data_IF_492516563026
#
_entry.id   IF_492516563026
#
_cell.length_a   1.000
_cell.length_b   1.000
_cell.length_c   1.000
_cell.angle_alpha   90.00
_cell.angle_beta   90.00
_cell.angle_gamma   90.00
#
_symmetry.space_group_name_H-M   'P 1'
#
loop_
_entity.id
_entity.type
_entity.pdbx_description
1 polymer ?
#
# COMPACT_ATOMS: atom_id res chain seq x y z
N UNK A 1 32.25 25.17 10.08
CA UNK A 1 32.10 26.28 11.25
C UNK A 1 31.94 25.57 11.92
N UNK A 2 31.72 26.04 13.32
CA UNK A 2 31.00 25.37 14.24
C UNK A 2 29.88 26.53 15.63
N UNK A 3 29.07 26.12 15.66
CA UNK A 3 27.70 26.83 16.15
C UNK A 3 27.55 26.23 17.55
N UNK A 4 27.67 26.93 18.65
CA UNK A 4 27.08 26.14 19.90
C UNK A 4 26.49 27.74 20.35
N UNK A 5 25.29 26.46 21.00
CA UNK A 5 24.02 27.11 21.72
C UNK A 5 23.73 26.21 23.32
N UNK A 6 24.02 27.33 24.29
CA UNK A 6 23.91 26.32 25.87
C UNK A 6 23.29 27.65 26.39
N UNK A 7 21.94 28.00 25.98
CA UNK A 7 21.12 29.01 26.54
C UNK A 7 19.74 29.15 26.24
N UNK A 8 18.94 29.91 26.62
CA UNK A 8 17.24 30.05 26.02
C UNK A 8 17.57 31.05 24.52
N UNK A 9 16.85 30.42 23.95
CA UNK A 9 16.44 31.37 22.67
C UNK A 9 15.10 31.36 22.65
N UNK A 10 14.04 32.54 22.24
CA UNK A 10 12.91 32.69 22.47
C UNK A 10 11.90 33.50 21.36
N UNK A 11 10.92 33.13 20.34
CA UNK A 11 10.25 34.06 19.28
C UNK A 11 9.02 33.54 19.79
N UNK A 12 8.71 33.79 20.86
CA UNK A 12 7.03 33.20 21.31
C UNK A 12 5.91 34.19 20.22
N UNK A 13 5.00 33.79 20.41
CA UNK A 13 3.56 34.54 19.68
C UNK A 13 3.30 35.45 21.49
N UNK A 14 2.71 36.47 20.99
CA UNK A 14 2.09 37.33 21.85
C UNK A 14 1.37 36.59 22.71
N UNK A 15 1.13 36.87 24.13
CA UNK A 15 0.39 36.36 25.09
C UNK A 15 -1.26 36.84 24.87
N UNK A 16 -1.86 37.11 24.13
CA UNK A 16 -3.30 37.45 23.82
C UNK A 16 -3.25 37.30 22.38
N UNK A 17 -2.29 36.54 21.11
CA UNK A 17 -2.76 36.49 19.83
C UNK A 17 -1.34 36.63 19.43
N UNK A 18 -0.56 36.22 18.12
CA UNK A 18 -0.23 36.05 17.11
C UNK A 18 0.56 34.72 17.19
N UNK A 19 1.15 34.47 15.48
CA UNK A 19 2.48 33.10 15.63
C UNK A 19 3.19 33.35 16.46
N UNK A 20 4.33 32.09 16.32
CA UNK A 20 5.53 31.80 16.89
C UNK A 20 6.20 32.22 15.70
N UNK A 21 7.62 32.80 16.00
CA UNK A 21 8.57 33.13 15.13
C UNK A 21 9.50 32.18 14.61
N UNK A 22 10.36 32.18 13.88
CA UNK A 22 11.39 31.51 13.34
C UNK A 22 12.49 31.75 14.03
N UNK A 23 13.14 30.51 14.95
CA UNK A 23 14.74 30.96 15.22
C UNK A 23 15.38 29.48 14.24
N UNK A 24 16.67 30.01 14.04
CA UNK A 24 17.49 29.51 13.17
C UNK A 24 19.27 29.20 13.62
N UNK A 25 19.91 27.64 14.03
CA UNK A 25 20.67 27.59 14.18
C UNK A 25 21.41 26.71 13.39
N UNK A 26 22.65 27.52 12.71
CA UNK A 26 23.33 26.85 11.17
C UNK A 26 24.79 26.76 11.63
N UNK A 27 25.32 25.91 10.94
CA UNK A 27 26.23 25.71 10.81
C UNK A 27 27.21 24.29 10.49
N UNK A 28 27.90 24.00 9.74
CA UNK A 28 28.96 22.52 9.36
C UNK A 28 28.56 21.23 10.67
N UNK A 29 28.76 22.19 11.87
CA UNK A 29 28.89 21.41 13.23
C UNK A 29 28.38 22.10 13.88
N UNK A 30 27.31 21.69 14.60
CA UNK A 30 26.38 22.30 15.69
C UNK A 30 26.47 21.78 16.76
N UNK A 31 26.33 22.25 18.25
CA UNK A 31 26.74 21.57 19.54
C UNK A 31 25.41 22.63 20.39
N UNK A 32 24.22 21.81 19.95
CA UNK A 32 22.65 22.26 20.52
C UNK A 32 22.09 21.77 21.78
N UNK A 33 22.38 20.18 22.36
CA UNK A 33 22.25 19.86 23.09
C UNK A 33 21.82 20.38 24.45
N UNK A 34 22.75 21.43 24.95
CA UNK A 34 22.55 21.98 26.34
C UNK A 34 21.36 23.52 25.85
N UNK A 35 20.63 23.34 24.47
CA UNK A 35 19.96 24.27 24.20
C UNK A 35 18.46 24.10 24.74
N UNK A 36 17.62 25.63 24.99
CA UNK A 36 16.67 25.95 25.25
C UNK A 36 15.68 26.38 24.16
N UNK A 37 15.19 26.31 23.35
CA UNK A 37 14.30 27.22 22.20
C UNK A 37 12.79 27.02 22.55
N UNK A 38 12.48 28.34 22.36
CA UNK A 38 10.97 28.46 22.38
C UNK A 38 10.48 29.45 21.26
N UNK A 39 9.14 28.72 20.19
CA UNK A 39 8.51 29.21 19.12
C UNK A 39 7.16 29.20 19.58
N UNK A 40 6.89 28.82 20.71
CA UNK A 40 5.71 28.42 21.48
C UNK A 40 4.58 30.04 21.21
N UNK A 41 3.17 29.96 20.82
CA UNK A 41 2.06 30.85 20.74
C UNK A 41 0.89 30.36 21.14
N UNK A 42 0.47 30.87 22.34
CA UNK A 42 -0.23 30.04 23.42
C UNK A 42 -1.75 29.98 22.30
N UNK A 43 -1.90 30.73 21.75
CA UNK A 43 -3.25 31.50 20.96
C UNK A 43 -3.39 31.80 19.21
N UNK A 44 -2.08 31.20 18.62
CA UNK A 44 -1.64 30.80 17.31
C UNK A 44 -1.09 29.79 16.78
N UNK A 45 -0.50 29.65 15.69
CA UNK A 45 0.28 28.64 15.37
C UNK A 45 1.74 28.90 15.93
N UNK A 46 2.27 27.53 16.57
CA UNK A 46 3.48 27.33 16.62
C UNK A 46 4.69 28.00 16.28
N UNK A 47 5.41 28.39 15.93
CA UNK A 47 6.69 28.67 15.43
C UNK A 47 7.79 27.30 15.04
N UNK A 48 8.95 27.59 14.19
CA UNK A 48 9.74 27.02 13.95
C UNK A 48 11.12 27.14 14.30
N UNK A 49 11.67 26.07 14.82
CA UNK A 49 13.40 26.17 15.07
C UNK A 49 13.89 24.83 13.69
N UNK A 50 14.71 26.07 12.82
CA UNK A 50 15.52 25.34 11.75
C UNK A 50 17.02 25.26 12.13
N UNK A 51 17.48 23.56 12.14
CA UNK A 51 18.05 23.38 12.40
C UNK A 51 19.04 22.95 10.83
N UNK A 52 20.27 23.82 10.55
CA UNK A 52 21.37 23.30 9.75
C UNK A 52 22.89 22.98 9.97
N UNK A 53 22.67 21.57 9.89
CA UNK A 53 23.83 21.32 9.84
C UNK A 53 24.54 20.71 9.15
N UNK A 54 26.07 20.27 8.66
CA UNK A 54 26.05 19.15 7.77
C UNK A 54 25.34 17.78 7.92
N UNK A 55 26.18 16.90 7.94
CA UNK A 55 25.99 15.59 8.53
C UNK A 55 26.04 15.29 9.91
N UNK A 56 24.11 14.54 9.72
CA UNK A 56 24.13 14.87 11.57
C UNK A 56 23.40 13.19 11.91
N UNK A 57 23.52 12.93 13.22
CA UNK A 57 23.47 11.90 13.69
C UNK A 57 22.56 12.04 15.24
N UNK A 58 21.22 11.16 15.05
CA UNK A 58 20.26 11.29 16.08
C UNK A 58 20.39 10.85 16.79
N UNK A 59 21.44 10.57 17.95
CA UNK A 59 21.50 9.57 18.99
C UNK A 59 22.14 10.28 20.43
N UNK A 60 22.01 8.94 21.50
CA UNK A 60 22.10 9.27 23.22
C UNK A 60 23.49 9.36 22.98
N UNK A 61 24.72 8.26 22.77
CA UNK A 61 25.68 7.91 23.12
C UNK A 61 26.76 7.80 22.02
N UNK A 62 26.28 8.92 20.61
CA UNK A 62 26.94 8.99 18.81
C UNK A 62 27.39 7.93 18.92
N UNK A 63 27.41 7.64 17.51
CA UNK A 63 28.18 6.23 16.84
C UNK A 63 27.65 6.23 15.17
N UNK A 64 27.56 7.54 14.13
CA UNK A 64 27.22 7.36 12.74
C UNK A 64 28.73 6.67 12.54
N UNK A 65 28.28 5.77 11.69
CA UNK A 65 29.26 5.23 10.19
C UNK A 65 28.38 5.85 8.95
N UNK A 66 28.94 7.62 8.92
CA UNK A 66 27.97 8.13 7.28
C UNK A 66 28.89 7.32 6.39
N UNK A 67 28.12 7.02 5.55
CA UNK A 67 28.43 6.15 4.33
C UNK A 67 29.25 7.48 2.72
N UNK A 68 29.04 8.81 3.65
CA UNK A 68 29.97 9.29 2.65
C UNK A 68 31.54 9.79 3.70
N UNK A 69 32.56 9.31 2.58
CA UNK A 69 33.95 9.28 3.12
C UNK A 69 34.38 11.23 3.28
N UNK A 70 33.59 12.05 3.09
CA UNK A 70 34.27 13.26 3.89
C UNK A 70 33.78 14.05 5.10
N UNK A 71 32.89 13.12 6.23
CA UNK A 71 32.66 14.05 7.21
C UNK A 71 33.49 14.75 7.71
N UNK A 72 32.68 16.04 8.25
CA UNK A 72 33.86 16.67 8.89
C UNK A 72 33.90 16.17 10.82
N UNK A 73 35.07 16.74 11.24
CA UNK A 73 35.55 16.32 12.64
C UNK A 73 34.96 17.44 13.85
N UNK A 74 34.14 16.81 14.37
CA UNK A 74 33.32 17.50 15.46
C UNK A 74 32.33 16.82 16.70
N UNK A 75 31.48 17.25 17.22
CA UNK A 75 30.26 16.86 17.49
C UNK A 75 29.39 16.83 16.72
N UNK A 76 28.46 15.50 16.61
CA UNK A 76 27.67 15.63 15.25
C UNK A 76 26.72 14.89 15.37
N UNK A 77 26.42 14.99 16.82
CA UNK A 77 25.08 14.18 17.76
C UNK A 77 23.74 15.05 18.42
N UNK A 78 22.76 15.20 17.40
CA UNK A 78 21.82 15.70 18.74
C UNK A 78 20.59 14.61 19.68
N UNK A 79 20.81 14.48 20.91
CA UNK A 79 20.33 13.68 21.10
C UNK A 79 19.01 13.55 21.01
N UNK A 80 18.13 12.63 21.11
CA UNK A 80 16.53 12.64 20.74
C UNK A 80 16.38 13.34 21.91
N UNK A 81 16.55 13.45 23.27
CA UNK A 81 16.36 14.36 24.52
C UNK A 81 16.24 15.43 24.36
N UNK A 82 17.25 16.22 23.53
CA UNK A 82 17.24 17.51 23.36
C UNK A 82 15.70 18.18 21.95
N UNK A 83 15.45 16.94 20.90
CA UNK A 83 14.69 17.42 20.15
C UNK A 83 13.08 16.72 20.90
N UNK A 84 12.94 16.10 22.07
CA UNK A 84 11.68 15.65 22.25
C UNK A 84 11.35 16.99 23.07
N UNK A 85 12.57 17.62 24.02
CA UNK A 85 12.31 18.50 25.15
C UNK A 85 11.93 20.11 23.84
N UNK A 86 12.42 20.40 23.20
CA UNK A 86 12.25 21.15 22.09
C UNK A 86 10.93 21.22 21.39
N UNK A 87 10.38 19.91 20.76
CA UNK A 87 8.86 19.82 20.82
C UNK A 87 7.78 19.99 20.94
N UNK A 88 8.17 20.24 23.00
CA UNK A 88 7.15 20.95 23.44
C UNK A 88 6.54 22.61 23.32
N UNK A 89 7.92 22.71 22.40
CA UNK A 89 7.19 24.23 22.60
C UNK A 89 7.80 24.87 20.61
N UNK A 90 7.92 23.92 20.02
CA UNK A 90 7.92 24.10 18.21
C UNK A 90 8.14 23.58 17.59
N UNK A 91 7.59 23.56 15.93
CA UNK A 91 8.15 22.66 15.62
C UNK A 91 9.71 22.69 14.84
N UNK A 92 10.22 21.28 14.33
CA UNK A 92 11.12 21.59 14.24
C UNK A 92 11.79 20.81 12.88
N UNK A 93 12.57 21.48 11.94
CA UNK A 93 12.99 21.26 11.12
C UNK A 93 14.46 20.84 10.73
N UNK A 94 14.86 19.94 10.80
CA UNK A 94 16.57 19.30 10.53
C UNK A 94 16.76 19.28 9.22
N UNK A 95 17.27 20.33 8.64
CA UNK A 95 17.60 20.30 7.23
C UNK A 95 19.00 20.63 6.97
N UNK A 96 19.81 19.63 5.89
CA UNK A 96 21.27 19.68 6.27
C UNK A 96 21.38 19.91 4.95
N UNK A 97 22.44 20.98 4.64
CA UNK A 97 22.92 21.78 3.55
C UNK A 97 23.14 21.02 2.27
N UNK A 98 23.19 21.67 0.81
CA UNK A 98 22.99 20.83 -0.41
C UNK A 98 24.30 19.80 -0.62
N UNK A 99 23.77 18.78 -0.93
CA UNK A 99 25.03 17.46 -1.87
C UNK A 99 25.26 16.68 -0.20
N UNK A 100 26.15 15.94 -0.39
CA UNK A 100 26.53 14.38 0.31
C UNK A 100 26.11 14.77 2.01
N UNK A 101 25.19 15.16 2.75
CA UNK A 101 25.07 15.63 3.42
C UNK A 101 23.67 14.42 4.29
N UNK A 102 24.04 13.66 5.16
CA UNK A 102 23.29 12.70 5.36
C UNK A 102 22.58 12.71 6.92
N UNK A 103 21.41 12.44 6.95
CA UNK A 103 20.88 12.10 8.43
C UNK A 103 20.55 10.87 8.93
N UNK A 104 21.22 10.84 9.79
CA UNK A 104 20.72 9.18 10.79
C UNK A 104 20.13 9.46 12.11
N UNK A 105 19.32 8.45 12.32
CA UNK A 105 18.23 8.34 13.28
C UNK A 105 18.86 7.11 13.82
N UNK A 106 19.18 6.88 14.54
CA UNK A 106 19.97 6.21 15.52
C UNK A 106 19.09 5.50 16.70
N UNK A 107 18.60 6.31 17.48
CA UNK A 107 17.83 6.36 18.81
C UNK A 107 16.57 6.84 18.97
N UNK A 108 15.17 6.40 19.62
CA UNK A 108 13.97 6.45 19.50
C UNK A 108 13.56 7.89 20.02
N UNK A 109 12.72 8.88 19.02
CA UNK A 109 12.34 9.96 19.17
C UNK A 109 10.92 10.20 19.61
N UNK A 110 10.64 10.34 21.08
CA UNK A 110 9.02 10.10 21.38
C UNK A 110 8.40 10.88 21.93
N UNK A 111 8.37 11.56 21.00
CA UNK A 111 7.48 12.95 21.81
C UNK A 111 5.56 12.91 21.37
N UNK A 112 4.87 13.17 22.33
CA UNK A 112 3.27 12.52 22.57
C UNK A 112 2.34 13.82 22.38
N UNK A 113 2.79 15.44 21.72
CA UNK A 113 2.28 15.91 21.38
C UNK A 113 2.08 16.58 20.03
N UNK A 114 1.76 17.73 19.42
CA UNK A 114 0.79 18.28 18.52
C UNK A 114 1.89 18.79 17.63
N UNK A 115 3.15 19.27 17.49
CA UNK A 115 4.15 19.90 17.23
C UNK A 115 4.93 18.89 16.21
N UNK A 116 5.31 18.83 14.97
CA UNK A 116 5.85 18.09 13.74
C UNK A 116 7.14 18.54 14.07
N UNK A 117 7.91 16.91 13.31
CA UNK A 117 9.27 17.05 13.00
C UNK A 117 9.42 16.69 11.73
N UNK A 118 10.39 17.66 11.06
CA UNK A 118 10.72 17.35 9.22
C UNK A 118 12.16 17.31 9.72
N UNK A 119 12.72 16.37 8.54
CA UNK A 119 13.91 16.00 8.42
C UNK A 119 14.24 15.91 6.74
N UNK A 120 15.04 16.77 6.21
CA UNK A 120 15.12 17.01 5.42
C UNK A 120 16.78 17.13 4.80
N UNK A 121 17.36 15.85 4.07
CA UNK A 121 18.44 15.62 4.06
C UNK A 121 19.17 15.99 2.74
N UNK A 122 20.43 16.52 2.25
CA UNK A 122 21.01 17.14 0.98
C UNK A 122 21.49 15.50 0.18
N UNK A 123 21.28 14.08 0.74
CA UNK A 123 21.51 13.18 0.50
C UNK A 123 20.55 12.32 0.84
N UNK A 124 21.20 11.42 1.39
CA UNK A 124 20.27 10.16 2.48
C UNK A 124 19.60 10.16 3.61
N UNK A 125 18.85 9.82 3.89
CA UNK A 125 18.25 9.35 5.48
C UNK A 125 17.83 8.38 5.81
N UNK A 126 18.90 8.08 6.84
CA UNK A 126 18.60 6.50 7.44
C UNK A 126 17.85 6.17 8.88
N UNK A 127 16.64 5.85 8.74
CA UNK A 127 15.64 5.43 9.76
C UNK A 127 15.91 4.15 10.42
N UNK A 128 16.86 4.34 11.97
CA UNK A 128 16.72 2.89 12.54
C UNK A 128 16.05 3.09 13.48
N UNK A 129 15.52 3.99 13.57
CA UNK A 129 14.28 3.59 15.49
C UNK A 129 13.23 4.52 14.96
N UNK A 130 12.23 3.98 16.17
CA UNK A 130 10.59 4.99 16.42
C UNK A 130 11.32 6.16 16.25
N UNK A 131 10.04 7.00 15.59
CA UNK A 131 9.49 8.40 15.78
C UNK A 131 8.28 8.60 16.18
N UNK A 132 8.12 9.48 17.01
CA UNK A 132 6.43 9.76 17.20
C UNK A 132 6.52 11.09 17.51
N UNK A 133 6.06 11.84 16.63
CA UNK A 133 5.40 13.35 17.02
C UNK A 133 4.25 13.85 16.22
N UNK A 134 3.99 15.01 16.29
CA UNK A 134 2.09 15.25 15.83
C UNK A 134 2.36 15.09 13.99
N UNK A 135 3.30 15.57 13.55
CA UNK A 135 3.49 15.17 12.19
C UNK A 135 5.39 15.06 12.16
N UNK A 136 5.14 14.08 10.91
CA UNK A 136 6.47 13.67 10.61
C UNK A 136 6.85 13.86 8.96
N UNK A 137 8.16 14.33 8.89
CA UNK A 137 8.39 14.59 7.22
C UNK A 137 9.68 14.18 7.10
N UNK A 138 10.35 13.30 6.21
CA UNK A 138 11.33 13.04 5.98
C UNK A 138 11.27 13.01 4.15
N UNK A 139 12.38 13.92 3.81
CA UNK A 139 12.79 14.42 2.66
C UNK A 139 14.59 14.10 2.89
N UNK A 140 14.83 13.25 1.33
CA UNK A 140 16.04 13.38 1.02
C UNK A 140 15.64 13.20 -0.64
N UNK A 141 16.85 14.21 -0.49
CA UNK A 141 17.22 14.32 -2.60
C UNK A 141 17.73 12.90 -2.94
N UNK A 142 18.51 11.94 -2.14
CA UNK A 142 18.51 10.74 -2.50
C UNK A 142 17.53 10.00 -1.69
N UNK A 143 18.30 8.67 -1.29
CA UNK A 143 17.62 7.74 -0.93
C UNK A 143 17.11 7.74 0.94
N UNK A 144 15.83 6.87 1.22
CA UNK A 144 15.10 6.58 2.61
C UNK A 144 15.55 5.03 2.87
N UNK A 145 16.14 5.24 3.81
CA UNK A 145 17.00 3.60 4.19
C UNK A 145 16.42 3.24 5.43
N UNK A 146 15.43 2.04 5.60
CA UNK A 146 15.58 1.47 7.00
C UNK A 146 16.02 -0.18 6.64
N UNK A 147 17.66 -0.32 7.39
CA UNK A 147 18.03 -1.31 7.05
C UNK A 147 18.78 -2.15 8.66
N UNK A 148 18.62 -1.94 10.13
CA UNK A 148 19.12 -2.28 10.94
C UNK A 148 18.07 -2.48 11.69
N UNK A 149 16.82 -2.49 11.95
CA UNK A 149 15.88 -2.25 12.90
C UNK A 149 14.84 -2.04 12.65
N UNK A 150 13.46 -3.38 13.13
CA UNK A 150 12.02 -2.28 12.69
C UNK A 150 11.77 -1.22 13.01
N UNK A 151 10.96 -0.32 12.76
CA UNK A 151 10.71 1.12 12.78
C UNK A 151 9.35 1.18 12.77
N UNK A 152 8.74 1.88 13.64
CA UNK A 152 7.60 2.42 13.82
C UNK A 152 7.52 4.18 13.73
N UNK A 153 6.69 4.38 13.16
CA UNK A 153 6.62 5.63 12.81
C UNK A 153 4.90 6.28 13.44
N UNK A 154 4.84 6.81 14.63
CA UNK A 154 3.57 7.10 14.86
C UNK A 154 2.86 8.86 14.81
N UNK A 155 2.30 9.01 13.60
CA UNK A 155 1.37 10.69 14.06
C UNK A 155 0.20 10.65 15.24
N UNK A 156 0.49 12.04 15.79
CA UNK A 156 -0.44 12.00 17.04
C UNK A 156 -1.61 12.54 16.32
N UNK A 157 -1.02 13.87 15.50
CA UNK A 157 -2.27 14.28 14.59
C UNK A 157 -3.25 13.47 13.91
N UNK A 158 -4.58 14.40 13.90
CA UNK A 158 -5.28 13.57 13.08
C UNK A 158 -5.84 14.46 11.77
N UNK A 159 -5.22 15.07 11.48
CA UNK A 159 -6.08 16.06 10.22
C UNK A 159 -4.74 16.23 9.57
N UNK A 160 -4.32 16.59 7.71
CA UNK A 160 -3.79 16.75 6.96
C UNK A 160 -2.59 15.48 7.03
N UNK A 161 -1.80 15.90 6.49
CA UNK A 161 -0.81 14.82 6.35
C UNK A 161 -0.04 14.47 7.69
N UNK A 162 0.22 13.34 7.95
CA UNK A 162 0.51 12.85 9.15
C UNK A 162 2.29 12.46 9.37
N UNK A 163 2.45 11.40 8.15
CA UNK A 163 3.69 10.93 7.73
C UNK A 163 3.93 11.16 6.33
N UNK A 164 4.75 11.86 6.16
CA UNK A 164 5.34 11.62 4.65
C UNK A 164 7.16 11.38 4.36
N UNK A 165 7.21 10.06 3.88
CA UNK A 165 8.58 9.85 3.14
C UNK A 165 8.74 10.25 1.82
N UNK A 166 9.42 11.33 1.50
CA UNK A 166 10.07 11.66 -0.27
C UNK A 166 11.42 11.38 -0.04
N UNK A 167 11.61 10.37 -1.00
CA UNK A 167 12.96 10.41 -1.66
C UNK A 167 12.91 11.16 -3.03
N UNK A 168 14.11 11.53 -3.60
CA UNK A 168 14.40 12.43 -5.03
C UNK A 168 13.27 13.69 -4.65
N UNK A 169 13.22 14.39 -3.47
CA UNK A 169 12.43 15.61 -2.72
C UNK A 169 12.75 16.64 -3.99
N UNK A 170 13.79 16.56 -4.10
CA UNK A 170 14.52 17.99 -5.19
C UNK A 170 14.16 18.26 -6.53
N UNK A 171 14.32 16.60 -7.13
CA UNK A 171 13.98 16.39 -8.67
C UNK A 171 15.20 16.54 -9.04
N UNK A 172 16.04 16.38 -8.75
CA UNK A 172 17.77 16.66 -9.24
C UNK A 172 18.45 15.88 -9.66
N UNK A 173 18.22 14.22 -9.02
CA UNK A 173 19.04 13.68 -9.23
C UNK A 173 17.89 12.93 -10.61
N UNK A 174 18.23 12.40 -11.65
CA UNK A 174 17.71 11.44 -12.79
C UNK A 174 18.69 10.31 -11.92
N UNK A 175 17.98 8.92 -11.06
CA UNK A 175 18.64 8.02 -11.92
C UNK A 175 18.82 7.47 -9.54
N UNK A 176 18.76 8.55 -8.83
CA UNK A 176 18.67 8.02 -7.57
C UNK A 176 17.46 8.55 -6.55
N UNK A 177 17.35 7.82 -5.22
CA UNK A 177 15.94 8.23 -4.47
C UNK A 177 15.01 7.65 -4.43
N UNK A 178 15.27 5.82 -4.30
CA UNK A 178 14.43 5.23 -3.64
C UNK A 178 13.86 5.05 -2.00
N UNK A 179 12.78 4.48 -1.77
CA UNK A 179 12.10 4.75 -0.69
C UNK A 179 12.81 2.97 -0.10
N UNK A 180 13.44 2.45 0.94
CA UNK A 180 13.38 1.02 1.19
C UNK A 180 13.87 0.99 2.60
N UNK A 181 13.21 -0.11 3.01
CA UNK A 181 13.04 -0.93 4.16
C UNK A 181 13.41 -2.82 4.10
N UNK A 182 14.61 -2.96 4.80
CA UNK A 182 14.87 -4.33 4.46
C UNK A 182 14.51 -4.72 5.79
N UNK A 183 13.91 -4.08 6.17
CA UNK A 183 12.94 -4.40 7.99
C UNK A 183 11.65 -4.14 7.86
N UNK A 184 10.72 -4.15 9.23
CA UNK A 184 9.48 -4.09 9.15
C UNK A 184 9.13 -2.44 9.14
N UNK A 185 8.34 -1.82 8.29
CA UNK A 185 8.22 -0.62 8.43
C UNK A 185 6.90 -0.71 9.19
N UNK A 186 6.25 -0.03 10.00
CA UNK A 186 5.17 -0.34 11.19
C UNK A 186 4.58 1.40 10.72
N UNK A 187 3.44 2.09 10.38
CA UNK A 187 2.88 3.57 10.32
C UNK A 187 1.73 3.63 10.92
N UNK A 188 1.51 4.14 11.87
CA UNK A 188 0.31 4.37 12.93
C UNK A 188 -0.17 6.21 12.57
N UNK A 189 -1.31 6.34 12.39
CA UNK A 189 -1.92 8.29 12.28
C UNK A 189 -2.84 7.35 13.26
N UNK A 190 -3.31 8.87 13.46
CA UNK A 190 -4.94 8.96 13.74
C UNK A 190 -6.40 9.69 13.47
N UNK A 191 -6.61 9.18 11.76
CA UNK A 191 -6.69 9.87 11.12
C UNK A 191 -5.95 11.00 9.92
N UNK A 192 -5.23 11.12 10.28
CA UNK A 192 -4.34 11.62 9.28
C UNK A 192 -3.42 10.93 7.85
N UNK A 193 -3.22 11.38 6.83
CA UNK A 193 -2.67 11.07 5.81
C UNK A 193 -1.39 10.50 6.19
N UNK A 194 -0.80 9.52 5.11
CA UNK A 194 0.55 8.61 4.90
C UNK A 194 0.51 8.55 3.48
N UNK A 195 1.99 9.50 3.44
CA UNK A 195 2.11 9.62 1.56
C UNK A 195 3.82 9.39 1.81
N UNK A 196 3.75 7.81 1.08
CA UNK A 196 5.26 7.55 1.03
C UNK A 196 5.47 7.51 -0.84
N UNK A 197 6.67 8.27 -0.88
CA UNK A 197 7.46 8.20 -2.34
C UNK A 197 6.63 9.60 -3.10
N UNK A 198 7.32 9.97 -4.35
CA UNK A 198 6.86 11.45 -4.97
C UNK A 198 5.27 11.68 -5.19
N UNK A 199 5.22 13.15 -5.49
CA UNK A 199 3.92 13.77 -5.68
C UNK A 199 3.25 14.43 -4.12
N UNK A 200 3.93 14.22 -3.21
CA UNK A 200 3.34 14.78 -2.06
C UNK A 200 3.54 15.86 -2.15
N UNK A 201 2.57 16.83 -0.92
CA UNK A 201 2.85 18.13 -1.00
C UNK A 201 3.57 19.51 -1.33
N UNK A 202 4.66 18.94 -1.77
CA UNK A 202 5.96 19.78 -1.67
C UNK A 202 6.36 19.56 -3.33
N UNK A 203 5.99 18.58 -3.86
CA UNK A 203 6.32 18.73 -5.05
C UNK A 203 7.71 18.61 -6.12
N UNK A 204 7.95 17.08 -6.33
CA UNK A 204 8.71 16.44 -7.73
C UNK A 204 8.17 15.51 -8.17
N UNK A 205 8.14 15.27 -9.32
CA UNK A 205 7.61 13.53 -10.02
C UNK A 205 8.20 12.45 -8.87
N UNK A 206 7.52 11.44 -9.59
CA UNK A 206 7.77 9.94 -8.86
C UNK A 206 8.91 9.99 -8.02
N UNK A 207 9.29 9.26 -7.23
CA UNK A 207 10.46 7.89 -6.95
C UNK A 207 11.14 7.80 -8.01
N UNK A 208 12.30 8.25 -8.50
CA UNK A 208 13.07 7.78 -10.10
C UNK A 208 14.14 6.75 -9.77
N UNK A 209 14.24 5.48 -9.52
CA UNK A 209 15.53 4.63 -9.33
C UNK A 209 15.71 3.87 -10.53
N UNK A 210 16.33 4.10 -11.50
CA UNK A 210 17.43 3.07 -12.79
C UNK A 210 17.14 1.78 -12.33
N UNK A 211 17.70 1.02 -11.41
CA UNK A 211 18.52 0.19 -11.74
C UNK A 211 17.24 -0.79 -10.06
N UNK A 212 16.71 -0.26 -9.40
CA UNK A 212 16.31 -0.73 -8.21
C UNK A 212 14.54 -0.44 -7.90
N UNK A 213 13.88 -0.87 -7.18
CA UNK A 213 12.02 -0.74 -6.93
C UNK A 213 12.79 0.29 -6.51
N UNK A 214 11.35 1.70 -7.41
CA UNK A 214 11.20 2.85 -6.39
C UNK A 214 10.65 2.66 -5.35
N UNK A 215 9.75 2.32 -4.69
CA UNK A 215 9.76 1.53 -2.95
C UNK A 215 9.92 0.13 -2.74
N UNK A 216 10.50 -0.14 -2.02
CA UNK A 216 10.62 -1.47 -1.29
C UNK A 216 10.10 -1.85 0.01
N UNK A 217 9.68 -2.36 0.18
CA UNK A 217 9.34 -2.81 1.55
C UNK A 217 9.65 -4.35 1.99
N UNK A 218 10.18 -4.72 2.62
CA UNK A 218 10.44 -6.20 3.68
C UNK A 218 9.03 -6.52 4.06
N UNK A 219 8.63 -5.57 5.09
CA UNK A 219 7.05 -5.71 5.41
C UNK A 219 6.57 -4.64 5.84
N UNK A 220 5.22 -3.89 5.28
CA UNK A 220 4.76 -2.91 5.38
C UNK A 220 3.32 -3.17 5.99
N UNK A 221 3.20 -1.98 7.28
CA UNK A 221 2.29 -2.12 8.37
C UNK A 221 1.89 -0.81 8.12
N UNK A 222 0.40 -0.35 7.47
CA UNK A 222 0.12 1.05 7.65
C UNK A 222 -1.23 1.06 8.35
N UNK A 223 -1.72 1.91 9.19
CA UNK A 223 -2.92 1.92 10.14
C UNK A 223 -2.97 3.39 9.61
N UNK A 224 -3.83 4.03 9.11
CA UNK A 224 -4.03 5.52 8.96
C UNK A 224 -5.13 6.21 9.80
N UNK A 225 -6.12 5.23 10.41
CA UNK A 225 -7.45 5.11 11.11
C UNK A 225 -8.54 6.34 10.49
N UNK A 226 -8.59 6.62 9.46
CA UNK A 226 -9.30 7.48 8.67
C UNK A 226 -8.66 8.35 7.99
N UNK A 227 -7.41 8.58 7.41
CA UNK A 227 -6.45 9.09 6.45
C UNK A 227 -6.75 8.98 5.33
N UNK A 228 -6.40 9.57 4.21
CA UNK A 228 -5.72 8.86 3.08
C UNK A 228 -4.50 7.94 3.22
N UNK A 229 -3.97 6.94 2.43
CA UNK A 229 -2.99 6.03 2.05
C UNK A 229 -2.63 6.26 0.51
N UNK A 230 -1.06 7.01 0.23
CA UNK A 230 -0.78 7.17 -1.02
C UNK A 230 0.77 6.78 -0.82
N UNK A 231 0.98 5.31 -1.47
CA UNK A 231 2.16 5.01 -2.33
C UNK A 231 2.40 5.38 -3.18
N UNK A 232 3.84 6.00 -3.99
CA UNK A 232 3.97 6.76 -5.49
C UNK A 232 5.36 5.85 -6.06
N UNK A 233 5.74 5.29 -6.46
CA UNK A 233 6.95 4.40 -6.89
C UNK A 233 7.50 4.53 -8.17
N UNK A 234 8.19 5.32 -8.54
CA UNK A 234 8.72 4.85 -10.70
C UNK A 234 10.01 4.20 -10.65
N UNK A 235 10.12 3.23 -11.04
CA UNK A 235 11.58 2.57 -11.64
C UNK A 235 11.70 2.24 -12.95
N UNK A 236 12.69 2.51 -13.54
CA UNK A 236 13.31 2.32 -15.19
C UNK A 236 13.52 0.68 -15.34
N UNK A 237 14.05 0.21 -14.38
CA UNK A 237 14.18 -1.45 -15.24
C UNK A 237 13.90 -2.21 -13.54
N UNK A 238 12.90 -1.97 -12.94
CA UNK A 238 11.86 -2.84 -11.59
C UNK A 238 10.90 -2.03 -11.36
N UNK A 239 10.22 -3.24 -10.57
CA UNK A 239 8.66 -2.85 -10.03
C UNK A 239 8.93 -1.40 -9.34
N UNK A 240 7.94 -0.39 -9.96
CA UNK A 240 7.72 1.06 -9.47
C UNK A 240 7.64 0.87 -7.63
N UNK A 241 6.18 0.12 -7.19
CA UNK A 241 6.25 -0.16 -5.92
C UNK A 241 6.20 -1.56 -5.77
N UNK A 242 7.37 -2.20 -4.90
CA UNK A 242 7.34 -3.66 -4.51
C UNK A 242 7.35 -3.99 -3.10
N UNK A 243 6.32 -5.27 -2.94
CA UNK A 243 6.45 -5.68 -1.72
C UNK A 243 6.96 -6.79 -1.34
N UNK A 244 8.16 -6.89 -0.51
CA UNK A 244 8.97 -8.27 -0.84
C UNK A 244 8.26 -9.49 0.06
N UNK A 245 7.21 -8.77 1.38
CA UNK A 245 6.43 -9.85 2.17
C UNK A 245 5.17 -9.07 2.53
N UNK A 246 4.81 -9.60 3.77
CA UNK A 246 3.26 -9.19 3.92
C UNK A 246 3.29 -7.10 3.87
N UNK A 247 2.50 -7.36 3.05
CA UNK A 247 1.74 -5.70 3.19
C UNK A 247 0.14 -5.60 4.00
N UNK A 248 0.54 -4.58 5.21
CA UNK A 248 -0.99 -4.78 5.58
C UNK A 248 -1.28 -3.08 5.71
N UNK A 249 -2.16 -3.09 4.42
CA UNK A 249 -2.90 -1.68 4.58
C UNK A 249 -3.88 -0.89 4.56
N UNK A 250 -4.43 -0.67 5.86
CA UNK A 250 -5.42 -0.17 6.30
C UNK A 250 -5.30 0.98 6.59
N UNK A 251 -6.86 1.79 5.98
CA UNK A 251 -7.38 3.29 5.97
C UNK A 251 -8.42 3.22 7.12
N UNK A 252 -9.06 2.17 7.51
CA UNK A 252 -10.39 2.39 8.14
C UNK A 252 -11.70 3.74 7.28
N UNK A 253 -11.29 4.13 6.60
CA UNK A 253 -12.55 4.83 6.08
C UNK A 253 -11.52 5.99 5.00
N UNK A 254 -10.24 6.09 4.89
CA UNK A 254 -9.89 7.40 3.57
C UNK A 254 -9.75 6.34 2.89
N UNK A 255 -9.48 6.57 1.57
CA UNK A 255 -8.90 6.19 0.03
C UNK A 255 -7.42 5.87 0.05
N UNK A 256 -7.53 4.72 -0.62
CA UNK A 256 -6.12 3.92 -0.72
C UNK A 256 -5.64 4.19 -2.21
N UNK A 257 -4.23 4.38 -2.67
CA UNK A 257 -3.53 5.01 -3.94
C UNK A 257 -2.67 4.38 -3.33
N UNK A 258 -2.33 3.16 -4.63
CA UNK A 258 -0.98 2.53 -4.79
C UNK A 258 -0.68 2.71 -6.14
N UNK A 259 0.48 3.65 -6.65
CA UNK A 259 0.27 4.31 -7.82
C UNK A 259 2.07 4.11 -8.03
N UNK A 260 2.46 2.93 -9.10
CA UNK A 260 4.01 2.44 -9.91
C UNK A 260 3.64 2.40 -11.27
N UNK A 261 4.89 2.93 -11.42
CA UNK A 261 5.57 3.45 -12.82
C UNK A 261 6.90 2.56 -12.72
N UNK A 262 7.30 1.89 -13.76
CA UNK A 262 8.17 1.15 -14.37
C UNK A 262 8.02 1.87 -16.04
N UNK A 263 9.15 2.06 -16.54
CA UNK A 263 9.56 2.76 -17.74
C UNK A 263 10.14 1.87 -18.93
N UNK A 264 10.16 0.25 -18.76
CA UNK A 264 10.67 -0.38 -19.45
C UNK A 264 9.98 -1.90 -19.46
N UNK A 265 9.51 -1.98 -20.76
CA UNK A 265 8.52 -3.46 -20.68
C UNK A 265 9.01 -4.74 -19.78
N UNK A 266 7.81 -5.55 -19.55
CA UNK A 266 8.67 -7.12 -18.79
C UNK A 266 8.93 -6.82 -17.49
N UNK A 267 9.05 -5.59 -16.68
CA UNK A 267 8.10 -5.08 -15.56
C UNK A 267 7.04 -4.65 -14.92
N UNK A 268 6.89 -5.40 -14.02
CA UNK A 268 5.39 -4.81 -13.08
C UNK A 268 5.49 -3.63 -12.65
N UNK A 269 4.68 -2.56 -12.67
CA UNK A 269 3.88 -1.20 -12.07
C UNK A 269 4.06 -1.30 -10.53
N UNK A 270 3.50 -2.87 -10.08
CA UNK A 270 3.06 -2.78 -8.26
C UNK A 270 3.20 -4.73 -8.47
N UNK A 271 4.20 -5.07 -7.16
CA UNK A 271 4.33 -6.09 -7.32
C UNK A 271 4.07 -7.02 -5.91
N UNK A 272 3.51 -7.58 -5.63
CA UNK A 272 3.27 -8.60 -4.30
C UNK A 272 4.10 -9.54 -4.36
N UNK A 273 5.54 -10.09 -3.68
CA UNK A 273 6.23 -10.80 -3.84
C UNK A 273 5.61 -12.04 -3.07
N UNK A 274 5.19 -11.73 -1.62
CA UNK A 274 4.38 -12.44 -0.86
C UNK A 274 5.85 -13.37 -0.16
N UNK A 275 6.93 -13.72 0.14
CA UNK A 275 7.94 -14.06 0.05
C UNK A 275 7.13 -15.49 1.33
N UNK A 276 7.35 -16.62 1.33
CA UNK A 276 6.96 -18.12 2.07
C UNK A 276 5.21 -18.08 1.76
N UNK A 277 4.42 -17.53 0.74
CA UNK A 277 3.14 -17.83 0.51
C UNK A 277 1.81 -16.88 1.25
N UNK A 278 2.18 -15.57 1.86
CA UNK A 278 1.51 -14.80 2.80
C UNK A 278 0.35 -14.05 2.27
N UNK A 279 -0.38 -13.49 2.79
CA UNK A 279 -1.52 -12.78 2.27
C UNK A 279 -0.87 -11.52 2.74
N UNK A 280 -0.86 -10.53 1.37
CA UNK A 280 -1.22 -9.01 2.29
C UNK A 280 -2.59 -8.75 1.19
N UNK A 281 -2.98 -7.89 2.38
CA UNK A 281 -4.23 -6.77 2.20
C UNK A 281 -4.10 -5.39 2.66
N UNK A 282 -5.09 -5.05 1.62
CA UNK A 282 -5.58 -3.72 1.27
C UNK A 282 -6.69 -3.60 1.93
N UNK A 283 -7.18 -2.51 3.08
CA UNK A 283 -8.11 -2.25 3.50
C UNK A 283 -8.63 -1.22 3.97
N UNK A 284 -9.80 -0.37 2.73
CA UNK A 284 -10.53 1.34 2.62
C UNK A 284 -11.29 1.52 3.23
N UNK A 285 -11.76 0.36 4.61
CA UNK A 285 -13.30 0.54 5.12
C UNK A 285 -14.03 1.38 4.00
N UNK A 286 -14.37 2.74 4.28
CA UNK A 286 -15.42 2.87 3.28
C UNK A 286 -14.72 4.07 1.66
N UNK A 287 -13.44 4.22 2.20
CA UNK A 287 -13.00 4.59 0.65
C UNK A 287 -12.61 3.61 -0.40
N UNK A 288 -12.36 4.66 -1.05
CA UNK A 288 -11.85 3.55 -2.42
C UNK A 288 -10.48 3.20 -2.90
N UNK A 289 -10.12 2.13 -3.29
CA UNK A 289 -8.37 1.67 -3.67
C UNK A 289 -8.43 0.89 -5.24
N UNK A 290 -7.29 2.63 -5.42
CA UNK A 290 -7.17 2.44 -7.04
C UNK A 290 -5.65 2.07 -6.86
N UNK A 291 -5.59 0.99 -7.93
CA UNK A 291 -4.24 -0.01 -7.99
C UNK A 291 -4.12 0.81 -9.03
N UNK A 292 -3.17 1.98 -9.64
CA UNK A 292 -3.19 2.23 -11.13
C UNK A 292 -1.95 1.68 -12.32
N UNK A 293 -2.42 2.08 -13.00
CA UNK A 293 -1.93 1.68 -14.05
C UNK A 293 -0.69 2.79 -14.79
N UNK A 294 0.32 2.26 -15.02
CA UNK A 294 1.02 3.32 -15.86
C UNK A 294 0.61 2.83 -17.70
N UNK A 295 0.79 3.74 -18.43
CA UNK A 295 0.03 3.53 -19.93
C UNK A 295 1.53 3.11 -21.05
N UNK A 296 1.96 2.42 -20.37
CA UNK A 296 3.87 1.88 -21.51
C UNK A 296 3.82 0.40 -21.29
N UNK A 297 3.59 -0.04 -20.28
CA UNK A 297 3.70 -1.98 -20.45
C UNK A 297 2.66 -2.13 -20.10
N UNK A 298 2.31 -3.60 -20.54
CA UNK A 298 1.41 -4.85 -20.76
C UNK A 298 0.80 -4.82 -18.78
N UNK A 299 2.17 -5.03 -18.35
CA UNK A 299 1.95 -5.93 -16.80
C UNK A 299 1.96 -4.46 -15.56
N UNK A 300 0.92 -4.73 -15.23
CA UNK A 300 0.03 -3.03 -14.60
C UNK A 300 0.50 -4.08 -13.17
N UNK A 301 0.18 -5.45 -12.95
CA UNK A 301 0.11 -5.96 -10.98
C UNK A 301 0.75 -7.36 -11.29
N UNK A 302 1.61 -7.71 -10.10
CA UNK A 302 2.02 -8.93 -10.10
C UNK A 302 1.65 -9.44 -8.83
N UNK A 303 1.68 -10.72 -8.55
CA UNK A 303 1.28 -11.33 -7.06
C UNK A 303 1.83 -12.63 -7.47
N UNK A 304 3.17 -12.59 -6.79
CA UNK A 304 4.40 -13.57 -7.17
C UNK A 304 4.20 -15.08 -5.81
N UNK A 305 3.47 -14.96 -4.88
CA UNK A 305 2.72 -16.10 -4.14
C UNK A 305 1.81 -15.51 -3.13
N UNK A 306 1.53 -16.69 -2.44
CA UNK A 306 0.25 -16.66 -1.44
C UNK A 306 -0.71 -15.49 -2.25
N UNK A 307 -1.34 -14.43 -1.65
CA UNK A 307 -2.56 -13.91 -1.89
C UNK A 307 -2.52 -12.42 -1.75
N UNK A 308 -3.54 -11.55 -2.27
CA UNK A 308 -3.90 -10.31 -2.39
C UNK A 308 -5.56 -10.40 -1.75
N UNK A 309 -5.79 -9.60 -0.64
CA UNK A 309 -6.92 -9.65 -0.06
C UNK A 309 -7.38 -7.76 -0.47
N UNK A 310 -8.44 -7.86 -1.13
CA UNK A 310 -9.20 -6.43 -1.46
C UNK A 310 -10.26 -6.71 -0.26
N UNK A 311 -10.08 -5.31 0.10
CA UNK A 311 -11.30 -6.15 1.97
C UNK A 311 -11.99 -4.14 1.61
N UNK A 312 -12.74 -3.84 1.09
CA UNK A 312 -13.69 -2.31 1.45
C UNK A 312 -15.28 -2.58 1.12
N UNK A 313 -15.49 -1.98 1.67
CA UNK A 313 -17.01 -1.59 2.25
C UNK A 313 -17.82 -0.92 1.11
N UNK A 314 -16.76 -0.11 0.54
CA UNK A 314 -16.74 0.47 -0.52
C UNK A 314 -17.22 0.32 -2.30
N UNK A 315 -17.72 0.48 -3.02
CA UNK A 315 -17.76 0.09 -4.68
C UNK A 315 -15.72 0.84 -5.29
N UNK A 316 -15.19 -0.67 -5.29
CA UNK A 316 -13.89 -0.32 -6.09
C UNK A 316 -14.38 -0.61 -7.46
N UNK A 317 -13.12 0.08 -8.53
CA UNK A 317 -12.93 -0.59 -9.91
C UNK A 317 -11.67 -0.67 -9.86
N UNK A 318 -11.34 -2.15 -10.33
CA UNK A 318 -9.57 -2.30 -10.55
C UNK A 318 -9.40 -2.76 -12.20
N UNK A 319 -9.14 -1.54 -13.18
CA UNK A 319 -9.51 -1.42 -14.49
C UNK A 319 -8.19 -2.38 -15.19
N UNK A 320 -7.09 -2.96 -14.04
CA UNK A 320 -5.72 -3.37 -14.16
C UNK A 320 -5.61 -4.88 -14.62
N UNK A 321 -4.46 -5.36 -15.28
CA UNK A 321 -4.04 -6.30 -15.68
C UNK A 321 -3.19 -6.94 -14.22
N UNK A 322 -3.70 -8.28 -13.85
CA UNK A 322 -3.27 -9.34 -12.67
C UNK A 322 -2.48 -10.26 -13.59
N UNK A 323 -1.50 -10.42 -13.04
CA UNK A 323 -0.61 -11.78 -13.67
C UNK A 323 -0.14 -12.47 -12.24
N UNK A 324 0.78 -13.54 -12.31
CA UNK A 324 1.26 -14.64 -11.55
C UNK A 324 0.41 -15.86 -10.77
N UNK A 325 1.47 -16.38 -9.55
CA UNK A 325 0.72 -17.65 -9.60
C UNK A 325 -0.35 -17.18 -8.57
N UNK A 326 0.07 -16.32 -7.81
CA UNK A 326 -0.90 -16.03 -6.82
C UNK A 326 -2.19 -15.95 -6.44
N UNK A 327 -3.45 -15.87 -5.48
CA UNK A 327 -4.72 -15.65 -5.72
C UNK A 327 -4.77 -14.02 -5.26
N UNK A 328 -6.15 -13.91 -6.02
CA UNK A 328 -6.89 -12.84 -5.57
C UNK A 328 -7.98 -13.33 -4.29
N UNK A 329 -8.17 -12.78 -3.31
CA UNK A 329 -9.29 -12.91 -2.30
C UNK A 329 -10.28 -11.28 -2.56
N UNK A 330 -11.36 -11.25 -2.64
CA UNK A 330 -12.20 -10.24 -2.36
C UNK A 330 -13.31 -10.39 -1.20
N UNK A 331 -13.03 -9.56 0.06
CA UNK A 331 -13.24 -9.93 1.52
C UNK A 331 -14.54 -8.66 1.35
N UNK A 332 -14.26 -7.71 0.96
CA UNK A 332 -15.07 -6.21 1.23
C UNK A 332 -16.74 -6.93 0.94
N UNK A 333 -17.33 -5.80 1.87
CA UNK A 333 -18.93 -5.72 1.65
C UNK A 333 -19.76 -4.89 0.21
N UNK A 334 -18.70 -4.07 0.00
CA UNK A 334 -18.82 -3.62 -1.29
C UNK A 334 -18.74 -4.33 -2.59
N UNK A 335 -19.20 -4.14 -3.63
CA UNK A 335 -19.29 -4.24 -5.31
C UNK A 335 -16.93 -4.09 -5.34
N UNK A 336 -16.35 -4.88 -5.69
CA UNK A 336 -15.04 -5.09 -6.81
C UNK A 336 -15.69 -5.46 -8.44
N UNK A 337 -15.30 -4.27 -9.30
CA UNK A 337 -15.22 -4.95 -10.70
C UNK A 337 -13.87 -5.09 -11.19
N UNK A 338 -13.61 -5.58 -11.82
CA UNK A 338 -12.36 -5.88 -12.22
C UNK A 338 -12.48 -6.01 -13.52
N UNK A 339 -11.82 -5.01 -14.21
CA UNK A 339 -11.62 -5.21 -15.55
C UNK A 339 -10.45 -5.40 -16.39
N UNK A 340 -9.73 -5.43 -15.91
CA UNK A 340 -8.81 -5.73 -16.74
C UNK A 340 -8.64 -7.15 -17.53
N UNK A 341 -7.36 -7.61 -18.28
CA UNK A 341 -7.06 -8.68 -18.67
C UNK A 341 -6.13 -9.31 -17.73
N UNK A 342 -6.76 -10.42 -16.73
CA UNK A 342 -6.04 -11.10 -15.61
C UNK A 342 -5.56 -12.38 -16.01
N UNK A 343 -4.39 -12.65 -15.60
CA UNK A 343 -3.54 -13.73 -16.12
C UNK A 343 -3.17 -14.98 -15.22
N UNK A 344 -3.09 -14.09 -14.19
CA UNK A 344 -2.91 -14.90 -12.67
C UNK A 344 -3.66 -16.56 -12.61
N UNK A 345 -2.96 -17.28 -11.90
CA UNK A 345 -2.92 -18.84 -12.25
C UNK A 345 -3.47 -19.17 -10.72
N UNK A 346 -3.53 -18.52 -9.56
CA UNK A 346 -3.61 -19.04 -8.01
C UNK A 346 -5.62 -18.54 -7.92
N UNK A 347 -6.20 -18.96 -7.08
CA UNK A 347 -7.31 -19.26 -6.81
C UNK A 347 -8.34 -17.19 -6.98
N UNK A 348 -9.27 -17.44 -7.22
CA UNK A 348 -9.81 -16.47 -7.41
C UNK A 348 -11.24 -16.74 -6.58
N UNK A 349 -11.30 -15.88 -4.66
CA UNK A 349 -12.28 -16.29 -3.85
C UNK A 349 -13.34 -15.09 -3.70
N UNK A 350 -13.96 -15.32 -3.78
CA UNK A 350 -15.19 -14.24 -3.12
C UNK A 350 -16.17 -14.84 -1.62
N UNK A 351 -14.87 -14.18 -0.64
CA UNK A 351 -15.50 -14.39 0.52
C UNK A 351 -16.56 -13.70 0.62
N UNK A 352 -17.07 -12.07 0.31
CA UNK A 352 -18.08 -11.68 1.13
C UNK A 352 -18.28 -10.29 -0.41
N UNK A 353 -19.35 -9.70 -0.45
CA UNK A 353 -20.27 -8.83 -1.54
C UNK A 353 -20.16 -8.82 -2.93
N UNK A 354 -19.60 -8.77 -3.66
CA UNK A 354 -19.78 -8.65 -5.11
C UNK A 354 -18.28 -8.87 -5.78
N UNK A 355 -18.07 -9.82 -6.45
CA UNK A 355 -16.53 -9.31 -7.31
C UNK A 355 -17.46 -9.31 -9.00
N UNK A 356 -17.55 -8.09 -9.77
CA UNK A 356 -18.37 -8.42 -10.79
C UNK A 356 -17.22 -8.31 -11.82
N UNK A 357 -17.01 -8.93 -12.67
CA UNK A 357 -16.17 -9.46 -13.60
C UNK A 357 -15.96 -9.08 -15.05
N UNK A 358 -15.52 -7.96 -15.45
CA UNK A 358 -15.98 -7.04 -16.99
C UNK A 358 -14.69 -7.71 -18.00
N UNK A 359 -13.56 -8.00 -17.74
CA UNK A 359 -12.54 -8.37 -18.03
C UNK A 359 -12.47 -9.82 -18.23
N UNK A 360 -11.46 -10.12 -17.94
CA UNK A 360 -11.11 -12.11 -18.06
C UNK A 360 -10.28 -12.57 -17.02
N UNK A 361 -10.48 -13.38 -16.89
CA UNK A 361 -9.32 -14.52 -15.72
C UNK A 361 -8.76 -15.46 -16.34
N UNK A 362 -7.76 -15.98 -16.12
CA UNK A 362 -7.32 -17.52 -16.75
C UNK A 362 -7.66 -18.78 -16.50
N UNK A 363 -8.06 -18.99 -17.71
CA UNK A 363 -8.20 -20.80 -17.82
C UNK A 363 -8.43 -21.64 -16.47
N UNK A 364 -6.90 -21.15 -15.97
CA UNK A 364 -6.49 -22.19 -14.87
C UNK A 364 -6.62 -22.38 -13.22
N UNK A 365 -7.39 -20.80 -13.35
CA UNK A 365 -7.82 -20.51 -11.71
C UNK A 365 -9.25 -21.37 -11.54
N UNK A 366 -9.01 -21.51 -10.54
CA UNK A 366 -10.18 -21.84 -9.51
C UNK A 366 -10.96 -20.81 -9.01
N UNK A 367 -12.54 -21.18 -8.97
CA UNK A 367 -13.40 -20.17 -8.68
C UNK A 367 -13.82 -20.49 -7.61
N UNK A 368 -14.16 -19.84 -6.39
CA UNK A 368 -14.36 -20.25 -5.01
C UNK A 368 -15.15 -18.88 -4.70
N UNK A 369 -16.23 -19.00 -4.04
CA UNK A 369 -18.14 -17.66 -4.07
C UNK A 369 -18.30 -18.23 -2.92
N UNK A 370 -18.22 -17.86 -1.60
CA UNK A 370 -18.12 -17.99 -0.44
C UNK A 370 -19.81 -17.88 -0.15
N UNK A 371 -20.90 -18.67 0.58
CA UNK A 371 -22.38 -18.27 1.16
C UNK A 371 -22.47 -16.98 1.48
N UNK A 372 -23.51 -16.29 0.91
CA UNK A 372 -24.12 -14.87 0.87
C UNK A 372 -22.75 -13.76 -0.04
N UNK A 373 -22.04 -14.74 -1.09
CA UNK A 373 -21.02 -13.55 -1.56
C UNK A 373 -21.65 -13.74 -3.21
N UNK A 374 -21.33 -12.81 -4.07
CA UNK A 374 -21.70 -13.09 -4.92
C UNK A 374 -20.38 -12.76 -6.11
N UNK A 375 -20.56 -14.14 -7.78
CA UNK A 375 -19.74 -13.66 -8.53
C UNK A 375 -20.30 -12.96 -9.68
N UNK A 376 -20.44 -11.63 -10.18
CA UNK A 376 -21.22 -10.98 -10.97
C UNK A 376 -20.44 -11.01 -12.52
N UNK A 377 -20.78 -12.44 -13.70
CA UNK A 377 -20.82 -12.64 -14.36
C UNK A 377 -20.87 -11.61 -15.71
N UNK A 378 -19.91 -11.05 -16.04
CA UNK A 378 -20.71 -10.09 -17.45
C UNK A 378 -20.12 -10.46 -18.58
N UNK A 379 -19.08 -11.60 -18.64
CA UNK A 379 -18.28 -11.73 -20.20
C UNK A 379 -18.32 -13.53 -20.13
N UNK A 380 -17.94 -14.04 -20.92
CA UNK A 380 -17.65 -15.00 -21.19
C UNK A 380 -16.53 -15.82 -20.76
N UNK A 381 -16.50 -16.65 -19.72
CA UNK A 381 -14.85 -16.86 -19.11
C UNK A 381 -14.68 -18.45 -18.95
N UNK A 382 -13.46 -19.37 -18.63
CA UNK A 382 -13.52 -20.65 -18.25
C UNK A 382 -12.79 -20.73 -16.96
N UNK A 383 -12.92 -21.52 -15.77
CA UNK A 383 -12.61 -21.68 -14.63
C UNK A 383 -12.42 -23.14 -15.08
N UNK A 384 -10.82 -23.39 -14.05
CA UNK A 384 -10.15 -24.85 -14.28
C UNK A 384 -11.28 -25.74 -12.95
N UNK A 385 -11.46 -25.29 -11.69
CA UNK A 385 -12.56 -25.46 -11.25
C UNK A 385 -13.66 -24.57 -10.55
N UNK A 386 -14.70 -24.98 -9.56
CA UNK A 386 -15.58 -24.25 -9.25
C UNK A 386 -16.59 -25.03 -7.68
N UNK A 387 -16.22 -24.01 -6.93
CA UNK A 387 -16.65 -24.51 -5.37
C UNK A 387 -17.13 -22.97 -5.42
N UNK A 388 -19.18 -23.35 -5.15
CA UNK A 388 -20.03 -22.39 -5.42
C UNK A 388 -20.73 -22.73 -4.18
N UNK A 389 -21.12 -22.03 -2.85
CA UNK A 389 -21.34 -21.59 -2.02
C UNK A 389 -22.71 -20.51 -1.88
N UNK A 390 -22.54 -19.53 -2.61
CA UNK A 390 -22.94 -18.08 -3.45
C UNK A 390 -23.85 -18.27 -4.35
N UNK A 391 -23.59 -16.90 -5.24
CA UNK A 391 -24.00 -17.00 -6.69
C UNK A 391 -23.33 -16.34 -7.74
N UNK A 392 -23.33 -17.06 -8.47
CA UNK A 392 -23.00 -16.53 -10.02
C UNK A 392 -24.17 -15.84 -10.40
N UNK A 393 -24.29 -14.51 -10.93
CA UNK A 393 -25.49 -13.73 -11.63
C UNK A 393 -24.71 -12.88 -12.35
N UNK A 394 -25.25 -12.64 -13.73
CA UNK A 394 -25.31 -11.57 -14.80
C UNK A 394 -26.32 -10.68 -14.56
N UNK A 395 -25.90 -9.50 -14.39
CA UNK A 395 -26.47 -8.10 -14.13
C UNK A 395 -26.51 -7.43 -15.06
N UNK A 396 -25.40 -7.36 -15.95
CA UNK A 396 -25.41 -6.59 -17.04
C UNK A 396 -24.48 -7.29 -18.38
N UNK A 397 -24.32 -7.13 -19.12
CA UNK A 397 -23.55 -7.62 -20.44
C UNK A 397 -24.19 -8.99 -21.11
N UNK A 398 -22.59 -9.37 -21.68
CA UNK A 398 -23.58 -11.05 -22.08
C UNK A 398 -22.39 -12.02 -21.17
N UNK A 399 -22.80 -13.24 -20.60
CA UNK A 399 -22.20 -14.53 -20.29
C UNK A 399 -21.99 -15.42 -20.70
N UNK A 400 -21.10 -16.21 -20.63
CA UNK A 400 -20.95 -17.78 -20.44
C UNK A 400 -19.35 -18.11 -19.76
N UNK A 401 -20.33 -19.28 -18.97
CA UNK A 401 -19.38 -20.47 -17.93
C UNK A 401 -18.99 -21.19 -18.65
N UNK A 402 -17.89 -21.92 -18.66
CA UNK A 402 -17.44 -22.63 -18.58
C UNK A 402 -16.54 -23.51 -17.42
N UNK A 403 -16.54 -24.62 -17.24
CA UNK A 403 -15.83 -25.40 -15.83
C UNK A 403 -15.26 -26.53 -16.18
N UNK A 404 -13.60 -26.33 -16.63
CA UNK A 404 -13.01 -27.45 -17.42
C UNK A 404 -12.83 -28.26 -16.77
N UNK A 405 -12.63 -28.41 -15.32
CA UNK A 405 -12.40 -29.86 -13.99
C UNK A 405 -14.17 -29.50 -13.21
N UNK A 406 -13.63 -30.32 -12.03
CA UNK A 406 -14.85 -30.45 -11.23
C UNK A 406 -15.56 -29.30 -10.95
N UNK A 407 -16.97 -29.35 -10.11
CA UNK A 407 -17.58 -28.26 -9.86
C UNK A 407 -18.38 -29.02 -8.45
N UNK A 408 -18.23 -28.27 -7.28
CA UNK A 408 -19.08 -28.16 -6.40
C UNK A 408 -20.11 -26.90 -6.25
N UNK A 409 -21.18 -27.49 -6.45
CA UNK A 409 -22.33 -26.40 -6.86
C UNK A 409 -23.56 -26.73 -5.52
N UNK A 410 -23.25 -25.74 -4.62
CA UNK A 410 -24.52 -25.45 -3.60
C UNK A 410 -25.67 -24.29 -3.78
N UNK A 411 -25.02 -23.32 -4.87
CA UNK A 411 -25.06 -22.06 -4.94
C UNK A 411 -25.86 -22.19 -6.48
N UNK A 412 -26.96 -20.94 -6.48
CA UNK A 412 -27.45 -20.43 -7.98
C UNK A 412 -26.40 -20.10 -8.99
N UNK A 413 -26.89 -20.11 -10.32
CA UNK A 413 -25.99 -19.84 -11.44
C UNK A 413 -27.12 -19.10 -12.28
N UNK A 414 -26.58 -18.35 -12.80
CA UNK A 414 -27.44 -17.48 -13.97
C UNK A 414 -26.40 -16.43 -14.58
N UNK A 415 -26.83 -17.04 -16.39
CA UNK A 415 -25.60 -16.33 -17.44
C UNK A 415 -26.61 -16.09 -18.52
N UNK A 416 -26.45 -15.06 -19.24
CA UNK A 416 -27.15 -15.07 -20.07
C UNK A 416 -26.82 -15.75 -21.73
N UNK A 417 -25.39 -16.43 -21.76
CA UNK A 417 -25.21 -17.41 -22.69
C UNK A 417 -25.05 -19.02 -21.97
N UNK A 418 -24.14 -19.71 -22.86
CA UNK A 418 -23.88 -21.04 -22.29
C UNK A 418 -23.42 -21.09 -21.29
N UNK A 419 -23.96 -22.47 -20.47
CA UNK A 419 -22.97 -23.06 -19.43
C UNK A 419 -22.37 -24.45 -19.89
N UNK A 420 -21.15 -24.27 -19.48
CA UNK A 420 -20.58 -25.78 -20.21
C UNK A 420 -19.64 -26.47 -18.69
N UNK A 421 -20.26 -27.69 -18.15
CA UNK A 421 -19.31 -27.96 -16.96
C UNK A 421 -18.93 -29.71 -17.58
N UNK A 422 -17.04 -29.66 -17.95
CA UNK A 422 -16.71 -30.75 -18.47
C UNK A 422 -16.39 -31.65 -17.18
N UNK A 423 -15.93 -31.65 -16.32
CA UNK A 423 -15.78 -32.52 -15.06
C UNK A 423 -16.99 -33.08 -14.26
N UNK A 424 -16.74 -33.19 -13.12
CA UNK A 424 -18.52 -34.02 -12.14
C UNK A 424 -18.01 -32.93 -11.36
N UNK A 425 -19.79 -32.76 -10.96
CA UNK A 425 -20.75 -32.34 -10.83
C UNK A 425 -20.86 -33.07 -9.16
N UNK A 426 -20.70 -32.02 -7.98
CA UNK A 426 -21.24 -32.51 -6.65
C UNK A 426 -22.54 -31.33 -6.28
N UNK A 427 -23.77 -32.01 -5.98
CA UNK A 427 -24.44 -30.72 -5.63
C UNK A 427 -24.59 -30.94 -4.00
N UNK A 428 -23.79 -29.42 -3.32
CA UNK A 428 -23.74 -29.72 -2.31
C UNK A 428 -24.86 -28.44 -1.70
N UNK A 429 -25.82 -27.84 -2.07
CA UNK A 429 -26.94 -27.30 -1.59
C UNK A 429 -28.22 -27.72 -2.80
N UNK A 430 -29.32 -26.85 -3.07
CA UNK A 430 -30.37 -26.95 -3.52
C UNK A 430 -29.87 -25.63 -4.91
N UNK A 431 -30.01 -26.42 -6.30
CA UNK A 431 -29.21 -25.15 -7.19
C UNK A 431 -30.26 -24.90 -7.91
N UNK A 432 -30.14 -23.69 -8.71
CA UNK A 432 -30.79 -23.33 -10.07
C UNK A 432 -29.69 -22.78 -11.03
N UNK A 433 -29.62 -23.72 -12.16
CA UNK A 433 -28.89 -23.26 -13.02
C UNK A 433 -29.81 -22.77 -14.53
N UNK A 434 -29.52 -21.47 -14.48
CA UNK A 434 -30.21 -20.19 -15.69
C UNK A 434 -29.28 -20.00 -16.67
N UNK A 435 -29.47 -20.21 -17.98
CA UNK A 435 -29.05 -19.70 -18.80
C UNK A 435 -30.47 -19.36 -19.62
N UNK A 436 -30.44 -17.64 -20.06
CA UNK A 436 -31.54 -16.91 -20.32
C UNK A 436 -31.66 -16.81 -22.20
N UNK A 437 -30.53 -17.06 -22.75
CA UNK A 437 -30.17 -17.25 -23.93
C UNK A 437 -29.51 -18.46 -24.81
N UNK A 438 -28.63 -19.37 -23.90
CA UNK A 438 -27.84 -20.23 -24.31
C UNK A 438 -28.15 -21.94 -23.79
N UNK A 439 -27.73 -22.84 -23.82
CA UNK A 439 -27.49 -23.97 -23.69
C UNK A 439 -26.97 -24.66 -22.45
N UNK A 440 -27.30 -25.21 -21.38
CA UNK A 440 -26.65 -26.28 -20.10
C UNK A 440 -26.35 -27.47 -20.38
N UNK A 441 -25.14 -27.69 -20.46
CA UNK A 441 -24.33 -29.08 -20.79
C UNK A 441 -23.77 -29.59 -19.49
N UNK A 442 -24.13 -30.92 -19.20
CA UNK A 442 -23.35 -31.59 -18.18
C UNK A 442 -22.29 -32.39 -18.49
N UNK A 443 -21.51 -32.48 -18.64
CA UNK A 443 -20.61 -33.67 -19.69
C UNK A 443 -20.26 -34.59 -18.60
N UNK A 444 -20.24 -34.69 -17.64
CA UNK A 444 -20.01 -35.75 -16.62
C UNK A 444 -20.98 -35.85 -15.68
N UNK A 445 -20.74 -37.11 -14.69
CA UNK A 445 -21.43 -37.15 -13.75
C UNK A 445 -22.11 -36.00 -12.39
N UNK A 446 -23.21 -36.27 -12.36
CA UNK A 446 -23.69 -35.23 -11.49
C UNK A 446 -24.40 -36.28 -10.29
N UNK A 447 -23.95 -36.12 -9.48
CA UNK A 447 -24.66 -36.45 -8.04
C UNK A 447 -24.60 -35.49 -6.87
N UNK A 448 -24.75 -36.17 -5.36
CA UNK A 448 -25.00 -35.13 -4.31
C UNK A 448 -26.66 -35.13 -4.16
N UNK A 449 -27.13 -35.16 -2.60
CA UNK A 449 -28.13 -35.34 -2.43
C UNK A 449 -29.91 -34.66 -2.62
N UNK A 450 -29.08 -33.47 -3.24
CA UNK A 450 -29.60 -32.41 -3.63
C UNK A 450 -30.43 -31.90 -4.54
N UNK A 451 -31.30 -30.99 -4.66
CA UNK A 451 -32.08 -30.79 -5.91
C UNK A 451 -31.28 -30.24 -7.23
N UNK A 452 -31.11 -30.52 -8.34
CA UNK A 452 -30.90 -29.59 -9.65
C UNK A 452 -31.95 -29.05 -10.16
N UNK A 453 -32.58 -27.61 -10.21
CA UNK A 453 -33.44 -27.19 -11.26
C UNK A 453 -32.64 -26.61 -12.52
N UNK A 454 -33.01 -26.91 -13.40
CA UNK A 454 -32.16 -26.15 -15.14
C UNK A 454 -33.26 -25.55 -15.66
N UNK A 455 -33.04 -24.29 -15.99
CA UNK A 455 -34.23 -23.48 -16.39
C UNK A 455 -33.06 -22.86 -17.99
N UNK A 456 -33.07 -23.08 -19.15
CA UNK A 456 -32.58 -23.04 -20.59
C UNK A 456 -33.39 -22.70 -21.37
N UNK A 457 -33.08 -22.05 -22.29
CA UNK A 457 -33.84 -21.63 -23.81
C UNK A 457 -33.19 -22.16 -24.86
N UNK A 458 -31.81 -22.99 -24.66
CA UNK A 458 -31.06 -23.74 -25.25
C UNK A 458 -30.83 -24.89 -25.19
N UNK A 459 -30.35 -25.93 -25.59
CA UNK A 459 -30.28 -27.41 -25.36
C UNK A 459 -29.94 -27.42 -23.53
N UNK A 460 -30.47 -28.76 -23.20
CA UNK A 460 -30.27 -29.09 -21.99
C UNK A 460 -29.54 -30.59 -22.45
N UNK A 461 -28.03 -31.00 -22.31
CA UNK A 461 -27.15 -31.84 -22.21
C UNK A 461 -26.98 -32.51 -21.39
N UNK A 462 -26.99 -33.82 -20.78
CA UNK A 462 -26.48 -34.49 -20.25
C UNK A 462 -25.49 -35.59 -20.46
N UNK A 463 -24.53 -35.81 -20.48
CA UNK A 463 -23.63 -37.23 -21.05
C UNK A 463 -23.02 -37.98 -19.93
N UNK A 464 -23.41 -37.32 -18.33
CA UNK A 464 -22.74 -38.87 -17.56
C UNK A 464 -24.18 -39.56 -16.75
N UNK A 465 -23.74 -39.92 -15.72
CA UNK A 465 -24.34 -40.62 -14.87
C UNK A 465 -24.99 -39.05 -14.03
N UNK A 466 -26.51 -39.43 -13.48
CA UNK A 466 -26.81 -38.19 -12.56
C UNK A 466 -27.63 -39.45 -11.54
N UNK A 467 -27.25 -38.72 -10.60
CA UNK A 467 -27.33 -39.66 -8.86
C UNK A 467 -26.80 -41.20 -8.80
N UNK A 468 -25.32 -40.99 -9.07
CA UNK A 468 -24.74 -42.37 -8.97
C UNK A 468 -24.90 -42.74 -7.60
N UNK A 469 -24.37 -41.91 -6.55
CA UNK A 469 -24.08 -42.35 -5.35
C UNK A 469 -25.01 -41.43 -3.81
N UNK A 470 -26.05 -40.88 -4.42
CA UNK A 470 -26.72 -40.20 -3.98
C UNK A 470 -26.74 -40.00 -2.44
#
# INVERSE_FOLDING_TARGET
SVTKVQGKLTAEGGKNSGNGGQIETSGRVIEINESEISTKAENGETGEWLIDPGNINISSNGGSSFSSGSAPIGDRDITPATLVSALNSNNITVTTGTGAYDIVIEDDIIYTGSNAITFDAGDEIYIQANVRAGKMRFFATSDIIGQTNNVTLTANNSSGDGVILSSNHDGSENDLGPIRFFTDLTINTSGSNVKLGGQNDTGTGYTDATNWHGIEFQQLTINSNGGDIQITGESDNAAGVYFADVASITSGGGDITIDGYNSEDGNYDIRFANTGGVTSTINSGSGTISLIKSVATGDDMYIAAGSLTINSTASQSLPINIAGPGALIKDGSGNTTLGGTNTYTGDTTVSNGTLTLTGNLSSSTDLIVSSGATFDLQVSDTFASLDLDGTISNSAGSSALTVSGTSDIGGNITTSGDQVYSGAISLTGNSILTSSSGAITLSSTVDGGSTLTTSSSGNFTTSGIIGGTT
#
